data_IF_693380023079
#
_entry.id   IF_693380023079
#
_cell.length_a   1.000
_cell.length_b   1.000
_cell.length_c   1.000
_cell.angle_alpha   90.00
_cell.angle_beta   90.00
_cell.angle_gamma   90.00
#
_symmetry.space_group_name_H-M   'P 1'
#
loop_
_entity.id
_entity.type
_entity.pdbx_description
1 polymer ?
#
# COMPACT_ATOMS: atom_id res chain seq x y z
N UNK A 1 10.33 -1.29 26.36
CA UNK A 1 10.87 0.07 26.04
C UNK A 1 9.59 0.30 25.34
N UNK A 2 9.04 1.93 25.89
CA UNK A 2 8.32 2.84 25.19
C UNK A 2 7.98 2.65 23.72
N UNK A 3 7.25 2.53 23.04
CA UNK A 3 6.69 3.06 21.65
C UNK A 3 7.15 4.72 21.20
N UNK A 4 8.49 5.00 20.94
CA UNK A 4 8.71 5.95 20.31
C UNK A 4 7.33 6.29 19.82
N UNK A 5 6.79 7.55 20.06
CA UNK A 5 5.60 7.79 19.28
C UNK A 5 6.10 8.90 18.14
N UNK A 6 5.92 8.25 17.08
CA UNK A 6 6.12 8.48 15.61
C UNK A 6 5.46 9.47 15.11
N UNK A 7 6.19 11.01 14.92
CA UNK A 7 6.13 12.44 14.59
C UNK A 7 4.68 12.24 13.23
N UNK A 8 3.76 12.70 13.28
CA UNK A 8 3.01 12.84 12.51
C UNK A 8 3.58 12.92 11.01
N UNK A 9 3.61 12.86 9.80
CA UNK A 9 4.28 12.89 8.95
C UNK A 9 3.36 13.88 7.69
N UNK A 10 3.55 14.71 6.68
CA UNK A 10 2.93 15.35 5.85
C UNK A 10 2.32 14.43 4.68
N UNK A 11 0.89 14.41 4.70
CA UNK A 11 0.02 13.83 3.48
C UNK A 11 -0.95 14.67 2.91
N UNK A 12 -0.11 15.55 1.59
CA UNK A 12 -1.30 15.67 0.72
C UNK A 12 -1.69 17.07 1.08
N UNK A 13 -1.16 17.76 2.01
CA UNK A 13 -2.04 18.98 2.55
C UNK A 13 -2.27 18.32 4.23
N UNK A 14 -2.85 17.01 4.82
CA UNK A 14 -3.10 16.68 5.78
C UNK A 14 -2.00 16.20 6.74
N UNK A 15 -2.08 15.17 8.06
CA UNK A 15 -1.36 14.70 8.77
C UNK A 15 -1.34 13.55 8.85
N UNK A 16 -0.66 12.14 8.91
CA UNK A 16 -0.42 10.90 8.61
C UNK A 16 0.31 10.89 10.46
N UNK A 17 -0.56 10.14 11.47
CA UNK A 17 -0.16 10.06 12.69
C UNK A 17 0.45 8.53 12.67
N UNK A 18 0.58 7.91 13.63
CA UNK A 18 1.17 6.81 14.34
C UNK A 18 0.91 5.46 13.20
N UNK A 19 -0.24 5.08 13.29
CA UNK A 19 -0.66 4.55 12.22
C UNK A 19 -0.77 4.48 10.47
N UNK A 20 -0.14 3.58 10.14
CA UNK A 20 0.20 4.44 8.79
C UNK A 20 0.02 3.24 7.21
N UNK A 21 -1.24 2.70 7.73
CA UNK A 21 -1.57 1.44 7.01
C UNK A 21 -2.97 1.65 6.07
N UNK A 22 -2.99 2.41 5.18
CA UNK A 22 -3.80 3.16 4.60
C UNK A 22 -4.33 2.78 3.28
N UNK A 23 -5.82 2.44 3.41
CA UNK A 23 -6.54 1.78 2.26
C UNK A 23 -7.07 3.13 0.92
N UNK A 24 -6.44 3.12 -0.22
CA UNK A 24 -7.22 4.56 -0.55
C UNK A 24 -8.29 4.19 -2.06
N UNK A 25 -8.78 4.43 -2.15
CA UNK A 25 -10.46 4.11 -3.05
C UNK A 25 -10.66 5.36 -4.43
N UNK A 26 -10.64 5.03 -5.33
CA UNK A 26 -10.48 5.44 -6.73
C UNK A 26 -11.60 4.93 -7.53
N UNK A 27 -12.17 6.09 -8.59
CA UNK A 27 -13.33 5.42 -9.21
C UNK A 27 -12.40 5.53 -10.68
N UNK A 28 -11.31 6.06 -11.26
CA UNK A 28 -10.71 5.83 -12.16
C UNK A 28 -9.15 6.35 -11.73
N UNK A 29 -8.39 6.41 -12.81
CA UNK A 29 -6.89 6.83 -12.75
C UNK A 29 -6.80 8.80 -12.05
N UNK A 30 -7.38 9.53 -12.65
CA UNK A 30 -7.50 10.55 -12.93
C UNK A 30 -7.78 10.88 -10.97
N UNK A 31 -8.70 10.23 -10.68
CA UNK A 31 -9.18 10.62 -9.38
C UNK A 31 -7.87 10.42 -8.41
N UNK A 32 -6.82 9.01 -9.09
CA UNK A 32 -6.00 8.33 -8.14
C UNK A 32 -4.48 9.53 -8.10
N UNK A 33 -4.06 9.81 -9.23
CA UNK A 33 -3.10 10.52 -9.51
C UNK A 33 -3.58 12.11 -8.96
N UNK A 34 -4.47 12.60 -8.82
CA UNK A 34 -4.87 14.03 -8.66
C UNK A 34 -4.79 13.59 -6.78
N UNK A 35 -4.84 13.02 -6.15
CA UNK A 35 -4.90 12.36 -5.01
C UNK A 35 -3.83 12.07 -4.02
N UNK A 36 -2.88 11.26 -5.00
CA UNK A 36 -1.51 10.48 -4.36
C UNK A 36 -0.40 11.70 -4.96
N UNK A 37 -0.54 12.28 -6.34
CA UNK A 37 0.93 12.78 -6.51
C UNK A 37 1.24 13.72 -5.67
N UNK A 38 0.86 14.58 -4.60
CA UNK A 38 0.79 15.49 -3.59
C UNK A 38 1.57 15.00 -2.58
N UNK A 39 1.21 13.24 -2.02
CA UNK A 39 1.95 12.90 -0.98
C UNK A 39 2.90 12.16 -1.64
N UNK A 40 3.67 11.93 -2.93
CA UNK A 40 4.48 11.65 -3.90
C UNK A 40 5.39 12.35 -3.53
N UNK A 41 4.65 14.23 -4.26
CA UNK A 41 5.89 14.98 -4.11
C UNK A 41 6.27 15.27 -2.76
N UNK A 42 5.38 15.58 -1.95
CA UNK A 42 5.87 15.79 -0.21
C UNK A 42 7.01 14.64 0.18
N UNK A 43 6.85 13.52 -0.50
CA UNK A 43 7.65 12.31 -0.09
C UNK A 43 9.54 12.85 -0.89
N UNK A 44 9.23 13.14 -1.76
CA UNK A 44 10.98 13.66 -2.98
C UNK A 44 11.33 15.03 -2.21
N UNK A 45 10.53 15.85 -2.22
CA UNK A 45 10.70 17.34 -1.72
C UNK A 45 11.24 17.25 -0.08
N UNK A 46 11.21 16.07 0.60
CA UNK A 46 11.37 15.28 1.82
C UNK A 46 12.85 14.81 2.37
N UNK A 47 13.47 14.57 1.12
CA UNK A 47 14.27 13.49 0.62
C UNK A 47 14.23 11.88 1.49
N UNK A 48 12.73 11.70 1.27
CA UNK A 48 11.91 10.42 1.76
C UNK A 48 12.44 9.55 0.47
N UNK A 49 12.37 8.14 0.47
CA UNK A 49 12.70 7.29 0.00
C UNK A 49 10.58 7.06 -1.01
N UNK A 50 10.34 6.82 -2.05
CA UNK A 50 9.26 6.08 -2.55
C UNK A 50 9.72 4.67 -3.28
N UNK A 51 8.82 3.32 -2.70
CA UNK A 51 8.43 2.34 -2.97
C UNK A 51 7.03 2.12 -3.73
N UNK A 52 7.13 2.18 -4.85
CA UNK A 52 5.79 1.59 -5.87
C UNK A 52 5.76 0.39 -6.71
N UNK A 53 4.56 -0.59 -6.30
CA UNK A 53 4.22 -1.59 -7.05
C UNK A 53 2.82 -1.18 -7.93
N UNK A 54 3.11 -1.17 -9.24
CA UNK A 54 2.36 -1.10 -10.45
C UNK A 54 1.68 -2.01 -11.17
N UNK A 55 0.63 -2.29 -11.57
CA UNK A 55 0.60 -2.95 -12.72
C UNK A 55 1.36 -2.55 -14.23
N UNK A 56 2.07 -3.98 -14.64
CA UNK A 56 3.25 -3.77 -15.44
C UNK A 56 2.52 -2.95 -16.72
N UNK A 57 1.14 -3.62 -17.01
CA UNK A 57 0.94 -2.87 -18.58
C UNK A 57 0.97 -1.01 -18.06
N UNK A 58 0.85 -0.50 -16.95
CA UNK A 58 0.62 1.14 -16.29
C UNK A 58 1.96 1.43 -16.16
N UNK A 59 2.97 0.32 -15.90
CA UNK A 59 4.28 0.94 -15.27
C UNK A 59 5.11 2.51 -15.97
N UNK A 60 4.64 2.43 -17.37
CA UNK A 60 5.16 3.54 -18.71
C UNK A 60 4.32 4.73 -17.73
N UNK A 61 2.91 4.41 -18.30
CA UNK A 61 1.99 5.34 -17.49
C UNK A 61 2.21 6.37 -16.75
N UNK A 62 2.40 5.06 -15.15
CA UNK A 62 2.99 5.80 -14.29
C UNK A 62 4.25 6.65 -14.10
N UNK A 63 5.49 6.12 -14.86
CA UNK A 63 6.37 7.33 -14.74
C UNK A 63 6.21 8.16 -15.88
N UNK A 64 5.10 8.46 -16.78
CA UNK A 64 4.57 9.93 -17.26
C UNK A 64 4.04 10.54 -16.57
N UNK A 65 3.16 10.00 -15.27
CA UNK A 65 2.47 11.26 -14.69
C UNK A 65 3.24 11.62 -13.64
N UNK A 66 3.80 10.82 -13.13
CA UNK A 66 5.17 11.51 -11.61
C UNK A 66 5.85 12.37 -12.76
N UNK A 67 6.60 12.24 -13.64
CA UNK A 67 7.16 13.23 -14.71
C UNK A 67 6.37 14.78 -14.73
N UNK A 68 5.22 14.48 -15.26
CA UNK A 68 4.10 15.32 -15.61
C UNK A 68 3.75 16.17 -14.59
N UNK A 69 3.96 15.86 -13.12
CA UNK A 69 3.92 16.34 -12.05
C UNK A 69 5.20 16.99 -11.55
N UNK A 70 6.18 17.02 -12.47
CA UNK A 70 7.19 17.64 -12.59
C UNK A 70 8.35 17.05 -11.71
N UNK A 71 8.36 15.56 -11.35
CA UNK A 71 9.21 15.09 -10.66
C UNK A 71 10.20 14.40 -11.84
N UNK A 72 11.60 14.85 -11.48
CA UNK A 72 12.75 14.05 -11.89
C UNK A 72 13.03 12.33 -11.88
N UNK A 73 11.80 11.69 -12.98
CA UNK A 73 12.16 10.45 -12.57
C UNK A 73 13.45 9.86 -12.71
N UNK A 74 14.49 9.81 -13.82
CA UNK A 74 15.66 9.42 -14.20
C UNK A 74 16.56 9.86 -12.82
N UNK A 75 16.49 11.03 -12.06
CA UNK A 75 17.26 11.81 -10.71
C UNK A 75 16.77 10.81 -10.05
N UNK A 76 15.22 10.14 -9.39
CA UNK A 76 14.75 9.33 -8.20
C UNK A 76 15.26 8.51 -8.41
N UNK A 77 15.45 7.27 -9.44
CA UNK A 77 15.62 6.20 -9.90
C UNK A 77 17.03 6.07 -9.85
N UNK A 78 17.79 7.07 -10.10
CA UNK A 78 19.25 6.83 -9.85
C UNK A 78 20.47 6.95 -8.71
N UNK A 79 19.44 8.13 -7.82
CA UNK A 79 20.23 8.09 -6.47
C UNK A 79 19.14 7.19 -5.36
N UNK A 80 18.23 6.17 -5.76
CA UNK A 80 17.54 5.15 -5.43
C UNK A 80 16.48 5.98 -4.37
N UNK A 81 15.99 7.25 -4.72
CA UNK A 81 14.70 7.43 -3.87
C UNK A 81 13.33 7.09 -4.60
N UNK A 82 13.40 6.90 -5.65
CA UNK A 82 12.69 6.05 -6.35
C UNK A 82 12.75 4.17 -6.66
N UNK A 83 11.73 3.31 -5.93
CA UNK A 83 11.67 1.84 -6.63
C UNK A 83 10.28 1.91 -7.05
N UNK A 84 10.44 1.45 -8.27
CA UNK A 84 9.36 0.85 -9.04
C UNK A 84 9.28 -0.31 -9.56
N UNK A 85 8.72 -1.12 -9.10
CA UNK A 85 8.08 -2.80 -9.45
C UNK A 85 7.47 -2.63 -9.56
N UNK A 86 7.12 -4.05 -10.37
CA UNK A 86 5.80 -4.41 -10.81
C UNK A 86 5.46 -5.99 -10.35
N UNK A 87 4.38 -6.48 -10.46
CA UNK A 87 3.36 -7.38 -9.94
C UNK A 87 3.60 -8.56 -9.81
N UNK A 88 4.50 -8.52 -10.85
CA UNK A 88 4.87 -10.10 -11.20
C UNK A 88 6.50 -10.05 -10.74
N UNK A 89 7.31 -9.13 -10.58
CA UNK A 89 8.67 -9.51 -9.32
C UNK A 89 8.23 -9.10 -7.90
N UNK A 90 6.68 -8.87 -7.72
CA UNK A 90 6.44 -8.84 -6.41
C UNK A 90 5.39 -10.06 -5.62
N UNK A 91 4.23 -9.64 -5.98
CA UNK A 91 2.81 -10.51 -5.64
C UNK A 91 3.08 -12.16 -6.25
N UNK A 92 3.73 -11.89 -7.97
CA UNK A 92 3.71 -13.48 -8.11
C UNK A 92 5.11 -13.85 -8.51
N UNK A 93 6.16 -13.46 -8.08
CA UNK A 93 7.44 -13.50 -8.15
C UNK A 93 7.56 -15.23 -8.03
N UNK A 94 6.68 -16.23 -7.49
CA UNK A 94 6.89 -17.36 -7.87
C UNK A 94 5.89 -18.27 -8.51
N UNK A 95 5.10 -17.13 -9.33
CA UNK A 95 4.27 -17.81 -10.45
C UNK A 95 2.68 -17.87 -9.72
N UNK A 96 2.71 -17.45 -8.71
CA UNK A 96 1.05 -17.50 -7.48
C UNK A 96 1.99 -16.99 -6.34
N UNK A 97 0.75 -15.92 -5.68
CA UNK A 97 0.94 -15.51 -4.91
C UNK A 97 0.92 -15.97 -3.68
N UNK A 98 2.14 -15.42 -2.68
CA UNK A 98 2.87 -16.00 -1.44
C UNK A 98 2.49 -14.67 -0.51
N UNK A 99 1.35 -15.14 0.58
CA UNK A 99 1.66 -13.72 1.17
C UNK A 99 2.51 -13.77 2.17
N UNK A 100 3.29 -15.00 2.57
CA UNK A 100 4.47 -14.45 3.45
C UNK A 100 5.69 -14.65 2.51
N UNK A 101 5.88 -14.62 1.57
CA UNK A 101 7.05 -14.03 0.87
C UNK A 101 6.70 -12.46 -0.19
N UNK A 102 5.57 -12.28 0.56
CA UNK A 102 5.16 -10.64 0.19
C UNK A 102 5.29 -10.41 1.51
N UNK A 103 5.10 -10.43 2.48
CA UNK A 103 5.24 -9.77 3.94
C UNK A 103 6.86 -9.14 4.02
N UNK A 104 7.66 -10.58 3.77
CA UNK A 104 8.77 -10.53 3.74
C UNK A 104 9.59 -9.40 3.10
N UNK A 105 9.15 -9.49 1.84
CA UNK A 105 9.42 -8.57 0.72
C UNK A 105 9.37 -6.81 1.24
N UNK A 106 8.35 -6.69 1.65
CA UNK A 106 7.95 -5.47 2.37
C UNK A 106 8.85 -5.34 3.61
N UNK A 107 8.97 -5.97 4.29
CA UNK A 107 9.86 -5.59 5.41
C UNK A 107 11.31 -5.25 5.11
N UNK A 108 11.71 -6.19 4.18
CA UNK A 108 12.84 -6.32 3.83
C UNK A 108 12.96 -4.91 2.82
N UNK A 109 11.97 -4.33 1.56
CA UNK A 109 12.11 -3.00 1.24
C UNK A 109 12.27 -1.82 2.15
N UNK A 110 11.44 -2.02 3.51
CA UNK A 110 11.64 -1.17 4.59
C UNK A 110 12.69 -0.87 5.06
N UNK A 111 13.46 -2.02 5.19
CA UNK A 111 14.74 -1.98 6.16
C UNK A 111 15.52 -1.55 5.42
N UNK A 112 16.08 -1.79 4.17
CA UNK A 112 16.60 -1.46 2.55
C UNK A 112 16.54 0.29 2.88
N UNK A 113 15.27 0.57 2.90
CA UNK A 113 15.54 2.22 2.99
C UNK A 113 16.34 2.30 4.21
N UNK A 114 15.98 2.23 5.50
CA UNK A 114 16.21 2.78 6.74
C UNK A 114 17.77 2.25 6.76
N UNK A 115 18.54 1.70 5.93
CA UNK A 115 19.85 1.07 5.93
C UNK A 115 20.51 2.09 4.70
N UNK A 116 19.97 2.08 4.01
CA UNK A 116 20.36 3.33 2.70
C UNK A 116 20.26 4.96 3.46
N UNK A 117 19.80 5.21 4.63
CA UNK A 117 19.98 6.31 5.13
C UNK A 117 18.79 7.13 4.66
N UNK A 118 17.57 6.66 4.70
CA UNK A 118 16.41 7.48 4.15
C UNK A 118 15.69 7.63 5.54
N UNK A 119 15.01 8.31 5.42
CA UNK A 119 14.03 9.14 6.68
C UNK A 119 13.04 8.47 6.87
N UNK A 120 12.22 8.01 5.58
CA UNK A 120 10.77 7.25 5.19
C UNK A 120 11.14 6.68 3.99
N UNK A 121 10.65 5.41 3.97
CA UNK A 121 10.02 4.84 2.81
C UNK A 121 8.50 4.81 2.37
N UNK A 122 8.11 5.62 1.65
CA UNK A 122 6.68 6.00 1.32
C UNK A 122 6.45 4.89 -0.19
N UNK A 123 5.16 3.96 0.78
CA UNK A 123 4.87 2.97 -0.54
C UNK A 123 3.50 3.17 -0.48
N UNK A 124 3.51 2.88 -1.82
CA UNK A 124 2.01 2.84 -2.59
C UNK A 124 2.29 1.83 -3.05
N UNK A 125 0.93 0.51 -2.93
CA UNK A 125 1.19 -0.38 -3.84
C UNK A 125 -0.30 -0.67 -4.13
N UNK A 126 -0.43 -0.94 -5.66
CA UNK A 126 -1.25 -1.14 -6.33
C UNK A 126 -1.99 -2.39 -5.90
N UNK A 127 -3.46 -2.78 -5.81
CA UNK A 127 -3.81 -4.28 -5.08
C UNK A 127 -4.65 -4.81 -6.24
N UNK A 128 -4.62 -4.34 -7.67
CA UNK A 128 -5.58 -4.72 -8.78
C UNK A 128 -5.33 -6.23 -8.70
N UNK A 129 -3.96 -6.71 -8.43
CA UNK A 129 -3.45 -8.06 -8.71
C UNK A 129 -4.37 -9.17 -8.28
N UNK A 130 -5.11 -9.03 -7.73
CA UNK A 130 -5.60 -9.52 -7.13
C UNK A 130 -7.03 -9.97 -7.88
N UNK A 131 -7.35 -8.98 -8.88
CA UNK A 131 -9.04 -9.41 -9.88
C UNK A 131 -8.02 -10.64 -10.78
N UNK A 132 -6.41 -10.97 -11.07
CA UNK A 132 -6.13 -11.77 -11.93
C UNK A 132 -6.91 -12.93 -11.53
N UNK A 133 -6.96 -13.82 -12.36
CA UNK A 133 -6.91 -15.17 -12.04
C UNK A 133 -5.55 -16.23 -11.93
N UNK A 134 -5.16 -16.07 -10.66
CA UNK A 134 -4.11 -16.66 -10.37
C UNK A 134 -4.02 -17.69 -9.31
N UNK A 135 -3.36 -18.53 -8.59
CA UNK A 135 -3.33 -19.19 -7.74
C UNK A 135 -2.51 -18.15 -6.35
N UNK A 136 -3.55 -18.21 -5.32
CA UNK A 136 -2.98 -17.12 -4.27
C UNK A 136 -4.13 -16.16 -4.02
N UNK A 137 -4.32 -15.51 -5.23
CA UNK A 137 -5.07 -13.97 -4.94
C UNK A 137 -5.78 -14.02 -3.70
N UNK A 138 -7.33 -15.33 -4.01
CA UNK A 138 -8.01 -15.21 -2.57
C UNK A 138 -7.29 -15.13 -1.17
N UNK A 139 -6.18 -15.25 -1.32
CA UNK A 139 -5.57 -14.49 0.27
C UNK A 139 -5.13 -13.21 0.51
N UNK A 140 -5.69 -12.26 -0.26
CA UNK A 140 -5.32 -10.92 -0.59
C UNK A 140 -5.77 -9.82 0.84
N UNK A 141 -7.39 -10.51 1.23
CA UNK A 141 -7.62 -10.29 2.64
C UNK A 141 -6.96 -10.57 3.87
N UNK A 142 -6.69 -11.98 3.62
CA UNK A 142 -6.00 -12.25 4.84
C UNK A 142 -4.69 -11.73 4.62
N UNK A 143 -3.92 -11.60 3.60
CA UNK A 143 -2.69 -10.90 3.32
C UNK A 143 -2.56 -9.10 4.18
N UNK A 144 -3.76 -8.35 3.51
CA UNK A 144 -3.65 -6.87 3.90
C UNK A 144 -4.16 -7.05 5.91
N UNK A 145 -4.78 -8.10 5.87
CA UNK A 145 -5.34 -8.08 7.76
C UNK A 145 -3.73 -8.38 8.42
N UNK A 146 -3.04 -9.43 7.68
CA UNK A 146 -1.85 -9.70 8.68
C UNK A 146 -0.74 -8.91 8.48
N UNK A 147 -0.84 -7.67 7.51
CA UNK A 147 0.12 -6.48 7.52
C UNK A 147 0.26 -5.65 8.73
N UNK A 148 -0.91 -5.74 8.96
CA UNK A 148 -1.01 -4.91 10.51
C UNK A 148 -0.28 -5.34 11.75
N UNK A 149 0.62 -6.42 11.49
CA UNK A 149 1.14 -7.32 12.20
C UNK A 149 2.70 -6.66 12.50
N UNK A 150 3.06 -6.43 10.72
CA UNK A 150 4.34 -5.73 10.85
C UNK A 150 4.39 -4.73 10.88
N UNK A 151 3.57 -3.64 10.24
CA UNK A 151 4.04 -2.44 10.25
C UNK A 151 4.15 -1.19 11.16
N UNK A 152 3.40 -1.88 12.37
CA UNK A 152 3.60 -0.62 13.97
C UNK A 152 5.11 -0.57 14.11
N UNK A 153 5.65 -1.95 13.38
CA UNK A 153 7.37 -1.73 13.94
C UNK A 153 8.37 -0.89 13.26
N UNK A 154 7.62 -0.27 11.95
CA UNK A 154 8.07 0.43 11.14
C UNK A 154 7.70 2.26 11.19
N UNK A 155 8.14 2.79 10.73
CA UNK A 155 7.49 4.46 10.76
C UNK A 155 6.77 4.57 9.05
N UNK A 156 7.22 3.61 8.08
CA UNK A 156 6.76 4.08 7.35
C UNK A 156 5.44 3.67 6.72
N UNK A 157 4.53 4.87 5.75
CA UNK A 157 3.75 4.62 4.91
C UNK A 157 3.52 3.78 4.36
N UNK A 158 2.26 2.96 4.22
CA UNK A 158 1.55 2.31 3.01
C UNK A 158 0.63 2.53 2.50
N UNK A 159 0.29 2.70 1.11
CA UNK A 159 -1.05 2.98 0.54
C UNK A 159 -1.04 1.95 -0.73
N UNK A 160 -2.36 1.12 0.14
CA UNK A 160 -3.13 -0.02 -0.92
C UNK A 160 -3.89 0.92 -2.20
N UNK A 161 -3.36 0.63 -2.62
CA UNK A 161 -4.46 1.09 -3.18
C UNK A 161 -5.39 0.43 -4.25
N UNK A 162 -6.53 0.49 -4.53
CA UNK A 162 -8.10 -0.16 -4.90
C UNK A 162 -8.95 1.02 -5.98
N UNK A 163 -9.32 0.15 -6.90
CA UNK A 163 -10.02 0.35 -8.47
C UNK A 163 -11.34 -0.02 -7.72
N UNK A 164 -12.22 1.18 -7.30
CA UNK A 164 -13.73 0.80 -7.32
C UNK A 164 -14.32 0.78 -8.52
N UNK A 165 -14.15 0.80 -10.03
CA UNK A 165 -14.86 0.51 -10.62
C UNK A 165 -14.76 -1.38 -11.02
N UNK A 166 -13.36 -1.65 -10.55
CA UNK A 166 -13.19 -3.40 -10.75
C UNK A 166 -13.36 -4.26 -9.32
N UNK A 167 -13.32 -3.85 -8.02
CA UNK A 167 -13.32 -4.40 -7.17
C UNK A 167 -14.98 -4.46 -6.88
N UNK A 168 -15.31 -5.90 -6.47
CA UNK A 168 -16.70 -5.76 -5.92
C UNK A 168 -17.37 -5.38 -4.82
N UNK A 169 -18.43 -5.28 -4.25
CA UNK A 169 -18.44 -4.35 -3.01
C UNK A 169 -17.97 -5.21 -1.62
N UNK A 170 -18.17 -6.57 -1.13
CA UNK A 170 -17.47 -7.38 -0.88
C UNK A 170 -16.17 -7.24 -0.44
N UNK A 171 -15.26 -7.41 -1.23
CA UNK A 171 -13.85 -7.24 -1.53
C UNK A 171 -13.52 -6.04 -0.72
N UNK A 172 -14.21 -4.58 -1.24
CA UNK A 172 -14.18 -3.72 -0.69
C UNK A 172 -14.35 -2.98 0.78
N UNK A 173 -15.50 -3.98 1.25
CA UNK A 173 -15.89 -3.74 2.82
C UNK A 173 -14.55 -4.88 3.30
N UNK A 174 -14.24 -5.81 2.96
CA UNK A 174 -12.99 -6.27 3.70
C UNK A 174 -11.85 -5.77 3.93
N UNK A 175 -11.88 -5.01 2.83
CA UNK A 175 -10.73 -4.33 2.60
C UNK A 175 -10.67 -3.00 3.81
N UNK A 176 -11.38 -2.18 4.07
CA UNK A 176 -11.99 -1.09 4.99
C UNK A 176 -12.03 -1.69 6.31
N UNK A 177 -12.51 -3.29 6.39
CA UNK A 177 -12.27 -3.79 7.87
C UNK A 177 -10.90 -3.99 7.97
N UNK A 178 -9.85 -4.16 7.02
CA UNK A 178 -8.22 -4.33 7.56
C UNK A 178 -7.54 -3.02 7.58
N UNK A 179 -8.04 -1.84 7.28
CA UNK A 179 -7.20 -1.02 7.01
C UNK A 179 -7.36 -0.03 8.05
N UNK A 180 -6.47 0.76 8.87
CA UNK A 180 -6.77 1.42 10.28
C UNK A 180 -7.11 3.12 9.43
N UNK A 181 -6.53 3.08 8.51
CA UNK A 181 -6.36 4.45 7.91
C UNK A 181 -7.31 4.11 6.49
N UNK A 182 -7.97 5.39 5.62
CA UNK A 182 -8.26 5.48 4.88
C UNK A 182 -8.67 6.42 4.20
N UNK A 183 -8.61 6.81 2.63
CA UNK A 183 -8.57 7.51 1.23
C UNK A 183 -10.04 7.31 0.95
N UNK A 184 -11.28 8.28 1.08
CA UNK A 184 -12.37 8.62 0.24
C UNK A 184 -12.65 9.74 -0.48
N UNK A 185 -12.94 10.02 -1.37
CA UNK A 185 -13.16 10.86 -1.83
C UNK A 185 -11.67 12.20 -1.67
N UNK A 186 -10.47 11.85 -2.03
CA UNK A 186 -9.16 12.45 -1.33
C UNK A 186 -9.07 12.90 -0.24
N UNK A 187 -9.95 12.71 0.43
CA UNK A 187 -9.82 12.65 2.10
C UNK A 187 -9.38 11.80 3.30
N UNK A 188 -7.97 12.04 3.61
CA UNK A 188 -7.45 10.77 4.27
C UNK A 188 -8.19 11.26 6.05
N UNK A 189 -8.51 9.34 6.81
CA UNK A 189 -9.19 10.19 7.34
C UNK A 189 -9.14 8.46 8.24
N UNK A 190 -9.04 8.76 10.02
CA UNK A 190 -9.29 7.61 10.89
C UNK A 190 -9.98 6.58 10.04
N UNK A 191 -10.05 5.21 10.24
CA UNK A 191 -11.45 4.31 9.75
C UNK A 191 -12.09 3.93 10.47
N UNK A 192 -13.31 4.30 10.68
CA UNK A 192 -13.85 3.73 11.80
C UNK A 192 -14.30 2.25 11.34
N UNK A 193 -14.21 1.85 10.63
CA UNK A 193 -14.83 -0.11 9.92
C UNK A 193 -13.50 -0.79 10.51
N UNK A 194 -12.10 -0.34 10.83
CA UNK A 194 -11.43 -1.17 11.21
C UNK A 194 -11.15 -2.00 12.31
N UNK A 195 -10.90 -3.35 12.36
CA UNK A 195 -11.03 -4.31 12.97
C UNK A 195 -9.78 -4.82 13.39
N UNK A 196 -9.26 -5.06 14.43
CA UNK A 196 -7.77 -5.44 14.99
C UNK A 196 -7.77 -7.12 14.36
N UNK A 197 -6.44 -7.26 13.66
CA UNK A 197 -6.03 -8.60 12.71
C UNK A 197 -6.10 -9.80 13.44
N UNK A 198 -6.30 -10.09 14.78
CA UNK A 198 -6.59 -11.20 15.27
C UNK A 198 -8.09 -11.32 15.30
N UNK A 199 -9.13 -10.04 15.25
CA UNK A 199 -10.24 -10.41 15.56
C UNK A 199 -11.02 -10.71 14.32
N UNK A 200 -10.37 -9.84 12.90
CA UNK A 200 -10.72 -9.72 11.47
C UNK A 200 -10.47 -11.08 11.00
N UNK A 201 -9.21 -12.06 11.55
CA UNK A 201 -8.59 -13.23 11.11
C UNK A 201 -9.42 -14.53 11.32
N UNK A 202 -9.64 -14.39 12.99
CA UNK A 202 -11.17 -15.39 13.43
C UNK A 202 -12.22 -15.41 12.37
N UNK A 203 -12.84 -14.12 12.33
CA UNK A 203 -14.00 -14.12 11.37
C UNK A 203 -13.95 -14.66 10.35
N UNK A 204 -12.59 -13.90 9.55
CA UNK A 204 -12.53 -14.96 8.09
C UNK A 204 -12.46 -16.52 7.79
N UNK A 205 -11.67 -17.01 9.02
CA UNK A 205 -11.73 -18.73 9.24
C UNK A 205 -13.20 -18.91 9.74
N UNK A 206 -13.78 -18.37 10.28
CA UNK A 206 -15.29 -18.93 10.68
C UNK A 206 -16.13 -18.94 9.20
N UNK A 207 -16.03 -17.71 8.61
CA UNK A 207 -16.71 -17.58 6.84
C UNK A 207 -16.56 -18.50 6.28
N UNK A 208 -14.39 -18.75 6.06
CA UNK A 208 -14.42 -19.98 5.21
C UNK A 208 -14.83 -21.09 5.22
N UNK A 209 -14.74 -21.40 6.99
CA UNK A 209 -15.24 -22.65 6.85
C UNK A 209 -16.72 -22.98 6.98
N UNK A 210 -17.65 -22.07 7.20
CA UNK A 210 -19.00 -22.00 7.11
C UNK A 210 -19.24 -22.43 5.05
N UNK A 211 -18.52 -21.73 4.58
CA UNK A 211 -19.04 -21.63 2.60
C UNK A 211 -18.02 -23.38 2.44
N UNK A 212 -17.65 -23.75 2.89
CA UNK A 212 -16.73 -24.88 2.60
C UNK A 212 -17.29 -26.02 2.79
N UNK A 213 -19.08 -26.24 3.67
CA UNK A 213 -19.72 -27.34 4.46
C UNK A 213 -20.52 -27.19 3.08
#
# INVERSE_FOLDING_TARGET
>A
MGKAASEPIPFAGSQLGATRHVCAFFRNADEEYRVLLPFIQDGFESGDRAFHIVDPKLRNEHLRRLASAGIDVAVVERNGQLRLHDWNDTYFRHGHFDQHAMLALIEAELQEGAGQGFRLSRAIAHVAWALEDRPGVQDVVEFEARLNYILPRYKDPIICVYDLSRFGAAIVVDMLRTHPMVIIGGILQENPFFVPPDEFLRDLSERRGATGR
#
